data_IF_393805744025
#
_entry.id   IF_393805744025
#
_cell.length_a   1.000
_cell.length_b   1.000
_cell.length_c   1.000
_cell.angle_alpha   90.00
_cell.angle_beta   90.00
_cell.angle_gamma   90.00
#
_symmetry.space_group_name_H-M   'P 1'
#
loop_
_entity.id
_entity.type
_entity.pdbx_description
1 polymer ?
#
# COMPACT_ATOMS: atom_id res chain seq x y z
N UNK A 1 53.31 72.07 46.35
CA UNK A 1 51.98 71.80 47.16
C UNK A 1 51.39 69.97 46.58
N UNK A 2 52.12 68.70 47.82
CA UNK A 2 51.83 67.69 47.36
C UNK A 2 50.87 66.98 47.98
N UNK A 3 49.82 66.61 47.49
CA UNK A 3 48.88 65.81 47.73
C UNK A 3 48.81 65.06 49.06
N UNK A 4 48.08 65.38 50.52
CA UNK A 4 48.21 64.83 51.36
C UNK A 4 47.95 63.05 51.41
N UNK A 5 48.66 62.32 52.28
CA UNK A 5 48.48 60.69 52.10
C UNK A 5 47.11 59.42 52.06
N UNK A 6 47.06 60.54 53.34
CA UNK A 6 45.14 60.26 53.07
C UNK A 6 44.18 60.67 51.78
N UNK A 7 44.40 61.62 51.35
CA UNK A 7 43.85 61.39 50.05
C UNK A 7 44.39 60.97 48.69
N UNK A 8 44.88 60.40 48.64
CA UNK A 8 45.74 59.40 47.51
C UNK A 8 45.21 57.83 48.28
N UNK A 9 44.73 57.67 49.62
CA UNK A 9 44.57 56.58 50.11
C UNK A 9 42.81 56.39 49.73
N UNK A 10 42.48 57.18 49.80
CA UNK A 10 41.16 57.19 49.77
C UNK A 10 40.39 57.06 48.33
N UNK A 11 41.38 58.09 47.21
CA UNK A 11 41.12 57.78 45.94
C UNK A 11 41.56 56.54 45.42
N UNK A 12 42.70 55.63 45.95
CA UNK A 12 43.22 54.44 45.61
C UNK A 12 42.17 53.31 45.79
N UNK A 13 41.40 53.33 47.20
CA UNK A 13 40.15 52.70 47.61
C UNK A 13 39.10 52.79 47.04
N UNK A 14 39.06 53.43 46.10
CA UNK A 14 37.79 54.01 45.62
C UNK A 14 37.62 54.09 44.41
N UNK A 15 38.89 54.19 43.78
CA UNK A 15 39.15 53.30 42.37
C UNK A 15 39.14 51.92 42.15
N UNK A 16 39.49 51.00 43.19
CA UNK A 16 39.60 49.69 43.27
C UNK A 16 38.26 49.02 43.41
N UNK A 17 37.19 49.89 44.27
CA UNK A 17 35.70 49.14 44.95
C UNK A 17 34.63 49.48 43.27
N UNK A 18 35.30 50.61 42.47
CA UNK A 18 34.75 51.08 41.18
C UNK A 18 34.88 50.00 40.30
N UNK A 19 36.32 49.54 40.18
CA UNK A 19 36.77 48.89 39.28
C UNK A 19 36.03 47.66 39.47
N UNK A 20 35.93 46.93 40.81
CA UNK A 20 35.34 45.55 40.67
C UNK A 20 34.00 45.37 40.86
N UNK A 21 32.98 46.61 40.96
CA UNK A 21 31.96 46.50 40.64
C UNK A 21 31.59 46.40 39.43
N UNK A 22 32.23 47.16 38.74
CA UNK A 22 32.20 47.24 36.81
C UNK A 22 32.34 45.63 36.71
N UNK A 23 33.55 45.10 36.92
CA UNK A 23 33.81 43.77 36.28
C UNK A 23 32.37 42.97 36.89
N UNK A 24 31.91 42.46 37.86
CA UNK A 24 31.17 42.34 38.79
C UNK A 24 29.35 42.39 37.44
N UNK A 25 29.35 43.85 37.19
CA UNK A 25 28.41 44.35 36.64
C UNK A 25 28.47 43.24 35.17
N UNK A 26 29.41 43.73 34.15
CA UNK A 26 30.08 43.03 32.95
C UNK A 26 29.45 41.27 32.76
N UNK A 27 29.86 40.67 33.91
CA UNK A 27 29.63 38.97 34.26
C UNK A 27 28.17 38.94 34.49
N UNK A 28 27.62 39.74 34.85
CA UNK A 28 26.32 39.55 34.99
C UNK A 28 25.52 39.59 33.98
N UNK A 29 25.61 40.44 33.39
CA UNK A 29 25.01 40.65 31.84
C UNK A 29 25.39 39.80 30.80
N UNK A 30 26.61 39.48 30.41
CA UNK A 30 27.10 38.72 30.10
C UNK A 30 26.61 37.13 30.21
N UNK A 31 26.32 36.92 31.50
CA UNK A 31 25.55 35.41 31.75
C UNK A 31 24.23 35.41 31.43
N UNK A 32 23.48 36.26 31.58
CA UNK A 32 22.37 36.96 31.01
C UNK A 32 21.95 36.39 29.83
N UNK A 33 22.91 37.46 29.00
CA UNK A 33 22.31 37.34 27.58
C UNK A 33 22.75 35.90 26.86
N UNK A 34 24.03 35.23 27.60
CA UNK A 34 24.36 33.83 27.40
C UNK A 34 23.20 32.71 27.40
N UNK A 35 22.35 33.18 28.49
CA UNK A 35 21.03 31.91 28.25
C UNK A 35 19.90 32.97 27.70
N UNK A 36 19.63 33.83 27.15
CA UNK A 36 18.54 34.18 26.42
C UNK A 36 19.14 33.01 25.24
N UNK A 37 20.23 33.64 24.63
CA UNK A 37 20.96 33.24 23.55
C UNK A 37 20.68 31.57 22.60
N UNK A 38 21.40 30.88 24.52
CA UNK A 38 21.43 29.95 24.38
C UNK A 38 19.39 29.31 24.67
N UNK A 39 18.53 29.97 24.85
CA UNK A 39 17.31 29.55 25.09
C UNK A 39 16.69 29.75 23.77
N UNK A 40 16.49 31.02 22.68
CA UNK A 40 16.55 31.25 21.55
C UNK A 40 17.03 30.01 20.73
N UNK A 41 18.22 29.83 20.83
CA UNK A 41 18.87 28.96 19.69
C UNK A 41 17.64 27.18 20.35
N UNK A 42 17.89 27.14 21.50
CA UNK A 42 16.66 25.30 21.52
C UNK A 42 15.27 26.04 21.06
N UNK A 43 14.68 27.10 21.38
CA UNK A 43 13.62 27.21 20.39
C UNK A 43 13.68 26.64 18.90
N UNK A 44 14.26 27.34 18.13
CA UNK A 44 14.71 27.94 17.09
C UNK A 44 15.25 25.83 16.47
N UNK A 45 16.12 25.63 17.12
CA UNK A 45 16.18 23.49 16.94
C UNK A 45 15.12 22.78 17.65
N UNK A 46 14.59 22.87 18.53
CA UNK A 46 12.79 22.58 19.05
C UNK A 46 11.98 22.76 17.83
N UNK A 47 11.69 23.93 17.20
CA UNK A 47 10.79 24.56 16.09
C UNK A 47 11.07 23.69 14.60
N UNK A 48 12.94 23.69 14.75
CA UNK A 48 12.82 22.95 13.46
C UNK A 48 12.87 21.16 13.44
N UNK A 49 12.91 20.64 14.40
CA UNK A 49 12.52 18.89 14.52
C UNK A 49 10.83 18.68 14.61
N UNK A 50 9.97 19.76 15.29
CA UNK A 50 8.61 19.51 15.30
C UNK A 50 8.46 19.69 13.46
N UNK A 51 9.26 20.83 12.95
CA UNK A 51 8.71 20.70 11.15
C UNK A 51 9.46 19.33 10.22
N UNK A 52 10.17 19.06 10.94
CA UNK A 52 10.69 18.07 10.34
C UNK A 52 10.09 16.64 10.82
N UNK A 53 9.59 16.33 12.17
CA UNK A 53 8.64 15.28 12.13
C UNK A 53 7.17 15.33 11.34
N UNK A 54 7.11 16.94 11.80
CA UNK A 54 5.34 16.88 10.96
C UNK A 54 5.69 16.41 9.42
N UNK A 55 6.73 17.00 8.32
CA UNK A 55 6.75 16.32 7.59
C UNK A 55 7.10 14.73 6.83
N UNK A 56 7.95 14.65 8.07
CA UNK A 56 8.13 12.99 7.98
C UNK A 56 6.86 12.23 8.68
N UNK A 57 5.71 12.42 8.91
CA UNK A 57 4.54 12.18 9.35
C UNK A 57 3.64 12.19 7.96
N UNK A 58 3.64 13.31 7.77
CA UNK A 58 2.67 13.05 6.13
C UNK A 58 3.73 12.14 5.13
N UNK A 59 4.59 12.65 5.10
CA UNK A 59 5.65 11.55 4.09
C UNK A 59 4.59 10.21 4.67
N UNK A 60 4.73 9.60 5.97
CA UNK A 60 4.51 8.42 6.39
C UNK A 60 2.97 8.32 6.04
N UNK A 61 2.14 8.77 6.18
CA UNK A 61 0.62 9.12 6.10
C UNK A 61 0.43 8.85 4.67
N UNK A 62 0.95 9.66 3.55
CA UNK A 62 1.01 9.34 2.19
C UNK A 62 1.38 8.05 1.13
N UNK A 63 2.13 7.67 2.34
CA UNK A 63 2.79 6.35 1.89
C UNK A 63 1.71 5.21 2.22
N UNK A 64 1.05 5.18 3.40
CA UNK A 64 0.23 4.07 4.08
C UNK A 64 -1.12 4.31 3.05
N UNK A 65 -1.45 5.39 2.60
CA UNK A 65 -2.71 5.66 1.75
C UNK A 65 -2.62 4.62 0.64
N UNK A 66 -1.15 5.42 0.13
CA UNK A 66 -0.94 4.82 -1.44
C UNK A 66 -0.99 3.17 -1.34
N UNK A 67 -0.25 3.03 -0.37
CA UNK A 67 -0.23 0.97 -0.02
C UNK A 67 -2.03 0.81 0.16
N UNK A 68 -2.49 1.08 1.58
CA UNK A 68 -3.84 0.69 1.03
C UNK A 68 -4.64 0.81 -0.07
N UNK A 69 -4.21 1.59 -0.87
CA UNK A 69 -5.19 1.97 -2.16
C UNK A 69 -4.99 0.66 -3.03
N UNK A 70 -3.17 0.87 -3.31
CA UNK A 70 -3.42 -0.91 -4.03
C UNK A 70 -3.03 -1.89 -3.43
N UNK A 71 -3.23 -1.91 -2.14
CA UNK A 71 -3.90 -3.59 -1.67
C UNK A 71 -5.64 -3.90 -1.76
N UNK A 72 -6.27 -2.50 -1.58
CA UNK A 72 -7.61 -2.54 -1.99
C UNK A 72 -7.91 -2.76 -3.45
N UNK A 73 -7.15 -2.47 -4.44
CA UNK A 73 -7.29 -2.86 -5.89
C UNK A 73 -6.42 -3.77 -5.98
N UNK A 74 -5.53 -4.94 -5.55
CA UNK A 74 -4.96 -6.10 -5.26
C UNK A 74 -6.38 -7.04 -5.12
N UNK A 75 -7.14 -7.10 -3.76
CA UNK A 75 -7.79 -7.80 -3.43
C UNK A 75 -9.24 -7.69 -4.37
N UNK A 76 -9.65 -6.90 -4.73
CA UNK A 76 -10.52 -6.31 -5.36
C UNK A 76 -10.82 -7.08 -6.85
N UNK A 77 -9.50 -7.43 -7.86
CA UNK A 77 -9.44 -8.22 -8.48
C UNK A 77 -9.16 -9.62 -8.42
N UNK A 78 -8.52 -9.90 -7.22
CA UNK A 78 -8.69 -11.37 -6.60
C UNK A 78 -9.98 -11.40 -6.28
N UNK A 79 -11.30 -10.97 -6.15
CA UNK A 79 -11.93 -11.21 -5.88
C UNK A 79 -13.24 -11.53 -7.30
N UNK A 80 -12.95 -10.36 -8.25
CA UNK A 80 -13.64 -10.39 -9.63
C UNK A 80 -13.36 -11.53 -10.45
N UNK A 81 -12.09 -12.06 -9.98
CA UNK A 81 -11.87 -13.56 -10.29
C UNK A 81 -12.14 -14.73 -10.19
N UNK A 82 -12.17 -14.65 -8.51
CA UNK A 82 -12.98 -15.79 -7.67
C UNK A 82 -14.48 -15.78 -8.28
N UNK A 83 -15.63 -14.57 -8.40
CA UNK A 83 -16.47 -14.72 -8.79
C UNK A 83 -16.72 -14.76 -10.00
N UNK A 84 -16.25 -15.27 -11.12
CA UNK A 84 -16.03 -15.59 -12.38
C UNK A 84 -15.87 -16.85 -12.53
N UNK A 85 -14.80 -17.63 -11.25
CA UNK A 85 -15.06 -18.88 -11.27
C UNK A 85 -16.19 -19.86 -10.78
N UNK A 86 -16.28 -19.11 -9.66
CA UNK A 86 -17.85 -19.43 -8.52
C UNK A 86 -19.41 -19.57 -9.94
N UNK A 87 -18.77 -18.00 -10.53
CA UNK A 87 -20.32 -18.12 -11.66
C UNK A 87 -20.01 -19.25 -12.84
N UNK A 88 -18.78 -19.65 -13.46
CA UNK A 88 -18.50 -20.88 -14.35
C UNK A 88 -18.57 -22.30 -14.04
N UNK A 89 -18.54 -22.46 -12.68
CA UNK A 89 -18.82 -23.74 -11.21
C UNK A 89 -20.14 -23.52 -11.21
N UNK A 90 -20.98 -22.29 -11.41
CA UNK A 90 -22.42 -22.49 -11.30
C UNK A 90 -23.11 -23.28 -12.36
N UNK A 91 -22.68 -22.85 -13.38
CA UNK A 91 -23.03 -22.83 -14.56
C UNK A 91 -22.94 -24.27 -15.58
N UNK A 92 -21.45 -24.79 -14.84
CA UNK A 92 -21.19 -26.02 -15.18
C UNK A 92 -22.03 -27.05 -14.21
N UNK A 93 -22.17 -26.85 -13.24
CA UNK A 93 -23.38 -27.67 -12.37
C UNK A 93 -25.02 -27.74 -12.74
N UNK A 94 -24.99 -26.37 -13.30
CA UNK A 94 -26.92 -26.54 -13.64
C UNK A 94 -26.25 -27.29 -14.85
N UNK A 95 -25.45 -27.55 -15.72
CA UNK A 95 -25.58 -27.69 -17.28
C UNK A 95 -25.29 -29.09 -17.09
N UNK A 96 -24.74 -30.33 -16.18
CA UNK A 96 -24.68 -31.09 -15.70
C UNK A 96 -25.72 -31.72 -15.31
N UNK A 97 -26.75 -30.84 -14.07
CA UNK A 97 -28.04 -31.32 -13.64
C UNK A 97 -28.67 -31.41 -15.36
N UNK A 98 -28.55 -30.89 -16.12
CA UNK A 98 -29.75 -30.60 -17.13
C UNK A 98 -29.35 -31.89 -18.13
N UNK A 99 -28.06 -32.48 -18.19
CA UNK A 99 -27.66 -33.74 -18.67
C UNK A 99 -28.27 -35.00 -17.95
N UNK A 100 -28.97 -35.00 -16.76
CA UNK A 100 -29.51 -36.17 -16.19
C UNK A 100 -30.89 -36.66 -16.75
N UNK A 101 -31.70 -36.22 -17.95
CA UNK A 101 -32.48 -36.64 -18.78
C UNK A 101 -32.28 -36.94 -19.81
N UNK A 102 -30.59 -36.63 -20.05
CA UNK A 102 -30.66 -37.34 -21.39
C UNK A 102 -30.48 -38.87 -21.62
N UNK A 103 -30.53 -39.62 -22.35
CA UNK A 103 -30.07 -41.16 -23.19
C UNK A 103 -28.99 -41.38 -23.15
N UNK A 104 -28.59 -42.45 -22.58
CA UNK A 104 -27.35 -42.98 -22.01
C UNK A 104 -26.74 -43.76 -23.33
N UNK A 105 -25.51 -43.78 -23.45
CA UNK A 105 -24.75 -44.95 -24.88
C UNK A 105 -25.39 -46.03 -24.32
N UNK A 106 -25.85 -46.58 -25.33
CA UNK A 106 -26.05 -47.90 -25.74
C UNK A 106 -25.08 -49.02 -25.36
N UNK A 107 -24.99 -50.14 -24.79
CA UNK A 107 -23.86 -50.80 -24.68
C UNK A 107 -23.51 -50.95 -25.90
N UNK A 108 -21.57 -51.13 -26.10
CA UNK A 108 -21.58 -51.73 -27.26
C UNK A 108 -21.53 -53.16 -27.71
N UNK A 109 -22.49 -53.19 -29.04
CA UNK A 109 -23.64 -54.36 -29.04
C UNK A 109 -24.71 -54.27 -29.94
N UNK A 110 -25.28 -53.30 -30.06
CA UNK A 110 -25.96 -52.54 -30.68
C UNK A 110 -25.41 -51.76 -32.01
N UNK A 111 -25.09 -52.25 -33.10
CA UNK A 111 -24.74 -51.81 -34.05
C UNK A 111 -25.15 -50.28 -34.70
N UNK A 112 -24.75 -49.13 -34.86
CA UNK A 112 -24.69 -47.95 -35.41
C UNK A 112 -24.96 -48.52 -36.90
N UNK A 113 -25.53 -48.88 -37.80
CA UNK A 113 -25.52 -48.66 -39.22
C UNK A 113 -26.20 -47.18 -39.53
N UNK A 114 -25.67 -46.40 -39.80
CA UNK A 114 -26.12 -45.39 -40.23
C UNK A 114 -24.57 -44.24 -40.10
N UNK A 115 -23.59 -43.85 -40.92
CA UNK A 115 -22.72 -42.92 -41.11
C UNK A 115 -23.44 -41.71 -40.71
N UNK A 116 -23.50 -41.00 -39.44
CA UNK A 116 -23.92 -39.66 -39.41
C UNK A 116 -23.23 -38.44 -40.35
N UNK A 117 -24.13 -38.66 -41.27
CA UNK A 117 -23.82 -37.31 -42.37
C UNK A 117 -23.92 -36.11 -41.35
N UNK A 118 -23.06 -35.31 -40.92
CA UNK A 118 -22.70 -33.89 -40.19
C UNK A 118 -23.83 -33.17 -40.97
N UNK A 119 -24.68 -33.01 -40.32
CA UNK A 119 -25.82 -31.58 -40.80
C UNK A 119 -25.20 -30.37 -40.45
N UNK A 120 -25.04 -29.65 -40.86
CA UNK A 120 -24.52 -28.45 -40.96
C UNK A 120 -24.96 -27.10 -39.77
N UNK A 121 -25.57 -27.93 -38.67
CA UNK A 121 -26.03 -27.56 -37.00
C UNK A 121 -25.82 -28.56 -36.49
N UNK A 122 -24.32 -29.11 -36.22
CA UNK A 122 -23.76 -30.15 -35.22
C UNK A 122 -24.02 -28.80 -33.40
N UNK A 123 -24.95 -29.05 -32.91
CA UNK A 123 -25.22 -27.97 -32.01
C UNK A 123 -25.10 -28.58 -30.68
N UNK A 124 -24.14 -30.24 -30.61
CA UNK A 124 -24.43 -31.15 -29.69
C UNK A 124 -25.64 -31.51 -28.87
N UNK A 125 -26.50 -31.12 -29.86
CA UNK A 125 -28.26 -31.66 -28.73
C UNK A 125 -28.27 -33.00 -28.78
N UNK A 126 -27.67 -33.45 -30.30
CA UNK A 126 -27.72 -35.18 -29.76
C UNK A 126 -26.87 -35.89 -29.34
N UNK A 127 -25.83 -35.07 -28.96
CA UNK A 127 -24.75 -36.19 -27.96
C UNK A 127 -25.76 -36.55 -26.88
N UNK A 128 -25.05 -38.14 -26.82
CA UNK A 128 -25.42 -39.16 -25.30
C UNK A 128 -25.08 -38.06 -23.96
N UNK A 129 -25.43 -38.89 -22.74
CA UNK A 129 -24.58 -38.08 -21.74
C UNK A 129 -23.49 -38.13 -21.20
N UNK A 130 -23.34 -39.41 -21.62
CA UNK A 130 -21.26 -39.23 -21.39
C UNK A 130 -20.39 -38.36 -22.16
N UNK A 131 -20.98 -38.25 -23.38
CA UNK A 131 -20.34 -37.40 -24.14
C UNK A 131 -20.38 -36.00 -24.38
N UNK A 132 -21.48 -35.62 -23.59
CA UNK A 132 -22.12 -34.30 -23.34
C UNK A 132 -21.30 -33.77 -22.09
N UNK A 133 -21.14 -34.71 -20.79
CA UNK A 133 -21.06 -34.43 -19.69
C UNK A 133 -19.18 -34.38 -19.62
N UNK A 134 -18.81 -34.85 -20.52
CA UNK A 134 -17.08 -35.06 -21.16
C UNK A 134 -16.52 -33.16 -21.29
N UNK A 135 -17.32 -32.89 -22.43
CA UNK A 135 -17.47 -31.92 -23.07
C UNK A 135 -17.44 -30.91 -22.78
N UNK A 136 -18.63 -30.73 -21.94
CA UNK A 136 -19.11 -29.11 -21.01
C UNK A 136 -17.83 -29.59 -19.64
N UNK A 137 -17.46 -30.08 -18.91
CA UNK A 137 -16.48 -30.05 -17.45
C UNK A 137 -15.49 -29.61 -18.80
N UNK A 138 -14.72 -29.96 -19.98
CA UNK A 138 -13.80 -29.16 -20.43
C UNK A 138 -13.72 -28.00 -20.85
N UNK A 139 -14.86 -28.07 -21.17
CA UNK A 139 -15.07 -25.95 -21.75
C UNK A 139 -15.23 -25.57 -20.21
N UNK A 140 -15.35 -25.68 -19.16
CA UNK A 140 -15.40 -25.24 -18.02
C UNK A 140 -14.26 -25.08 -17.34
N UNK A 141 -13.30 -26.36 -17.25
CA UNK A 141 -11.64 -26.41 -17.28
C UNK A 141 -11.24 -25.51 -17.85
N UNK A 142 -11.60 -25.32 -19.32
CA UNK A 142 -10.93 -23.85 -20.36
C UNK A 142 -11.12 -22.38 -20.16
N UNK A 143 -13.05 -22.59 -19.52
CA UNK A 143 -13.25 -21.39 -18.98
C UNK A 143 -12.09 -20.77 -17.90
N UNK A 144 -12.07 -21.80 -16.74
CA UNK A 144 -11.34 -21.10 -15.40
C UNK A 144 -9.71 -21.03 -16.01
N UNK A 145 -9.27 -21.48 -16.47
CA UNK A 145 -7.76 -21.41 -17.39
C UNK A 145 -7.92 -19.96 -17.72
N UNK A 146 -8.73 -19.82 -18.96
CA UNK A 146 -8.81 -18.49 -19.80
C UNK A 146 -8.90 -17.17 -18.35
N UNK A 147 -9.61 -17.60 -17.42
CA UNK A 147 -10.34 -16.75 -16.13
C UNK A 147 -8.67 -16.42 -15.64
N UNK A 148 -8.33 -17.10 -15.27
CA UNK A 148 -6.68 -17.65 -14.37
C UNK A 148 -5.35 -16.61 -15.44
N UNK A 149 -5.58 -16.57 -16.77
CA UNK A 149 -5.21 -16.06 -17.43
C UNK A 149 -5.46 -14.45 -17.31
N UNK A 150 -6.06 -14.15 -18.06
CA UNK A 150 -6.44 -12.74 -18.05
C UNK A 150 -6.40 -11.92 -16.53
N UNK A 151 -6.52 -12.46 -15.53
CA UNK A 151 -6.51 -12.39 -14.14
C UNK A 151 -4.69 -11.60 -13.87
N UNK A 152 -3.89 -12.59 -14.58
CA UNK A 152 -2.50 -12.62 -14.44
C UNK A 152 -1.72 -11.52 -15.88
N UNK A 153 -2.42 -11.35 -16.55
CA UNK A 153 -2.23 -10.23 -17.57
C UNK A 153 -2.75 -8.93 -16.96
N UNK A 154 -3.66 -9.06 -16.41
CA UNK A 154 -4.21 -7.79 -16.11
C UNK A 154 -3.14 -7.47 -14.65
N UNK A 155 -2.46 -8.44 -14.41
CA UNK A 155 -1.59 -7.96 -12.98
C UNK A 155 -0.47 -7.40 -13.71
N UNK A 156 -0.14 -8.43 -15.05
CA UNK A 156 1.79 -8.04 -15.73
C UNK A 156 1.12 -6.98 -16.13
N UNK A 157 0.00 -6.20 -17.04
CA UNK A 157 0.02 -4.99 -18.00
C UNK A 157 -0.05 -3.68 -16.64
N UNK A 158 -0.96 -4.19 -15.40
CA UNK A 158 -0.64 -3.13 -14.29
C UNK A 158 0.86 -2.98 -13.82
N UNK A 159 1.74 -3.77 -14.10
CA UNK A 159 3.02 -3.63 -13.66
C UNK A 159 3.95 -3.23 -14.48
N UNK A 160 3.58 -3.13 -16.15
CA UNK A 160 4.60 -2.59 -17.15
C UNK A 160 4.16 -0.86 -16.99
N UNK A 161 5.09 -0.28 -16.55
CA UNK A 161 5.59 1.18 -16.41
C UNK A 161 5.37 1.60 -17.93
N UNK A 162 4.22 2.64 -18.49
CA UNK A 162 4.36 3.05 -19.98
C UNK A 162 4.60 3.96 -19.62
#
# INVERSE_FOLDING_TARGET
MFPDLRTLAIYGLGALLVASLGTACVERTGKLKARADLSDERRARAEETVERERIARRATERNRQIEQERQAAANARERQKDETILNIDSRLRDALGKLQDRAERPASGGGATGNPIAQASCTGAGLYRADAGFLIGEAAAAARIAAERDYCHDRYDGLSIR
#
